data_IF_258729138276
#
_entry.id   IF_258729138276
#
_cell.length_a   1.000
_cell.length_b   1.000
_cell.length_c   1.000
_cell.angle_alpha   90.00
_cell.angle_beta   90.00
_cell.angle_gamma   90.00
#
_symmetry.space_group_name_H-M   'P 1'
#
loop_
_entity.id
_entity.type
_entity.pdbx_description
1 polymer ?
#
# COMPACT_ATOMS: atom_id res chain seq x y z
N UNK A 1 -22.71 4.70 -21.10
CA UNK A 1 -21.39 5.28 -20.34
C UNK A 1 -21.63 7.00 -20.92
N UNK A 2 -21.18 7.30 -19.74
CA UNK A 2 -21.12 8.85 -19.46
C UNK A 2 -20.10 9.28 -20.78
N UNK A 3 -20.26 9.58 -21.34
CA UNK A 3 -19.21 10.08 -22.57
C UNK A 3 -18.68 11.74 -22.31
N UNK A 4 -18.77 12.49 -21.25
CA UNK A 4 -18.34 13.79 -21.08
C UNK A 4 -18.11 13.71 -19.87
N UNK A 5 -16.89 14.31 -19.44
CA UNK A 5 -16.75 14.96 -18.17
C UNK A 5 -16.64 16.17 -18.06
N UNK A 6 -18.42 16.58 -17.55
CA UNK A 6 -18.36 17.88 -17.88
C UNK A 6 -19.70 18.05 -16.61
N UNK A 7 -18.56 19.07 -15.89
CA UNK A 7 -19.55 19.77 -14.42
C UNK A 7 -20.70 20.30 -14.22
N UNK A 8 -20.77 21.04 -15.73
CA UNK A 8 -22.21 21.92 -15.93
C UNK A 8 -23.23 21.22 -16.35
N UNK A 9 -23.28 19.73 -16.46
CA UNK A 9 -24.21 18.55 -17.13
C UNK A 9 -24.85 17.98 -15.74
N UNK A 10 -25.78 18.70 -15.56
CA UNK A 10 -26.89 18.24 -14.14
C UNK A 10 -26.94 16.59 -14.09
N UNK A 11 -26.59 16.15 -15.31
CA UNK A 11 -27.41 14.66 -15.55
C UNK A 11 -25.93 13.42 -15.78
N UNK A 12 -24.59 13.83 -15.44
CA UNK A 12 -23.74 13.36 -15.25
C UNK A 12 -23.30 13.16 -13.66
N UNK A 13 -23.07 11.92 -13.33
CA UNK A 13 -22.37 11.80 -11.78
C UNK A 13 -20.68 12.28 -11.70
N UNK A 14 -20.36 13.53 -12.13
CA UNK A 14 -19.22 14.21 -12.10
C UNK A 14 -19.32 15.40 -11.19
N UNK A 15 -18.34 15.30 -10.08
CA UNK A 15 -18.56 15.84 -8.55
C UNK A 15 -16.66 16.37 -8.69
N UNK A 16 -16.92 17.68 -8.33
CA UNK A 16 -15.16 18.04 -7.60
C UNK A 16 -15.46 18.76 -6.56
N UNK A 17 -14.59 18.61 -5.28
CA UNK A 17 -14.80 19.12 -4.30
C UNK A 17 -13.58 19.08 -3.80
N UNK A 18 -13.42 20.78 -2.69
CA UNK A 18 -12.07 20.79 -2.60
C UNK A 18 -11.89 20.16 -0.63
N UNK A 19 -10.85 19.55 -0.84
CA UNK A 19 -10.24 19.03 0.91
C UNK A 19 -9.77 20.47 1.76
N UNK A 20 -10.13 21.42 1.61
CA UNK A 20 -9.67 22.70 1.84
C UNK A 20 -9.72 22.77 3.55
N UNK A 21 -10.30 22.56 4.15
CA UNK A 21 -10.56 22.64 5.68
C UNK A 21 -9.05 22.25 6.73
N UNK A 22 -8.21 21.46 5.85
CA UNK A 22 -6.20 21.45 6.03
C UNK A 22 -6.00 21.86 4.52
N UNK A 23 -4.66 22.77 5.12
CA UNK A 23 -4.13 22.92 3.78
C UNK A 23 -3.07 22.11 3.55
N UNK A 24 -2.67 21.15 4.16
CA UNK A 24 -1.63 19.52 3.40
C UNK A 24 -2.25 18.98 2.18
N UNK A 25 -1.34 18.34 1.89
CA UNK A 25 -1.10 18.07 0.10
C UNK A 25 -2.14 16.67 0.16
N UNK A 26 -2.66 16.17 -0.48
CA UNK A 26 -3.28 14.83 -0.88
C UNK A 26 -1.51 13.99 -0.92
N UNK A 27 -1.55 12.69 -0.85
CA UNK A 27 -1.03 11.64 -0.65
C UNK A 27 -1.70 10.33 -1.37
N UNK A 28 -2.55 10.15 -0.54
CA UNK A 28 -2.80 8.63 -1.37
C UNK A 28 -4.15 8.22 -0.91
N UNK A 29 -4.48 7.79 -2.19
CA UNK A 29 -6.26 6.94 -1.39
C UNK A 29 -6.60 5.30 -1.78
N UNK A 30 -7.73 5.10 -0.28
CA UNK A 30 -7.90 3.41 -0.67
C UNK A 30 -8.66 3.18 -0.23
N UNK A 31 -9.54 1.99 -0.66
CA UNK A 31 -10.91 1.84 -0.49
C UNK A 31 -11.05 1.28 1.17
N UNK A 32 -12.51 2.01 1.89
CA UNK A 32 -12.83 1.15 3.03
C UNK A 32 -14.66 0.55 3.12
N UNK A 33 -14.75 -0.56 2.49
CA UNK A 33 -15.59 -0.81 3.05
C UNK A 33 -16.75 0.13 1.32
N UNK A 34 -17.70 0.48 1.97
CA UNK A 34 -18.51 1.73 0.81
C UNK A 34 -17.39 3.17 0.78
N UNK A 35 -16.44 3.35 1.68
CA UNK A 35 -15.86 4.49 1.78
C UNK A 35 -14.73 4.75 0.48
N UNK A 36 -14.26 5.63 0.50
CA UNK A 36 -12.87 6.01 -0.54
C UNK A 36 -12.18 6.88 0.37
N UNK A 37 -11.20 6.50 1.48
CA UNK A 37 -10.47 7.50 2.79
C UNK A 37 -9.44 8.03 1.75
N UNK A 38 -9.14 9.02 1.61
CA UNK A 38 -8.18 10.03 1.07
C UNK A 38 -7.29 10.69 2.01
N UNK A 39 -6.12 10.12 2.14
CA UNK A 39 -4.85 10.57 2.91
C UNK A 39 -4.25 11.91 2.31
N UNK A 40 -3.99 12.54 3.63
CA UNK A 40 -3.25 13.93 2.98
C UNK A 40 -1.73 13.36 4.18
N UNK A 41 -0.82 14.86 3.90
CA UNK A 41 0.56 14.41 4.81
C UNK A 41 0.01 14.74 6.37
N UNK A 42 -0.78 15.10 6.95
CA UNK A 42 -1.35 15.16 8.02
C UNK A 42 -2.88 14.92 8.79
N UNK A 43 -3.51 14.81 7.79
CA UNK A 43 -4.96 14.55 7.80
C UNK A 43 -5.70 13.44 6.68
N UNK A 44 -6.43 13.20 7.34
CA UNK A 44 -7.84 12.38 6.00
C UNK A 44 -8.96 12.68 6.12
N UNK A 45 -9.35 11.76 5.27
CA UNK A 45 -11.02 11.82 4.72
C UNK A 45 -11.71 10.93 4.20
N UNK A 46 -13.00 10.38 4.64
CA UNK A 46 -13.93 9.60 4.03
C UNK A 46 -14.69 9.81 3.07
N UNK A 47 -14.46 9.76 2.06
CA UNK A 47 -15.35 10.19 0.58
C UNK A 47 -16.73 8.97 0.71
N UNK A 48 -17.92 9.70 1.09
CA UNK A 48 -19.05 8.92 0.56
C UNK A 48 -20.04 8.92 -0.62
N UNK A 49 -19.83 8.29 -1.57
CA UNK A 49 -20.84 8.10 -2.23
C UNK A 49 -22.42 8.40 -1.94
N UNK A 50 -23.07 9.70 -1.82
CA UNK A 50 -24.18 9.67 -2.03
C UNK A 50 -25.35 9.87 -2.46
N UNK A 51 -25.16 9.84 -4.23
CA UNK A 51 -25.80 10.40 -5.10
C UNK A 51 -26.42 12.00 -5.70
N UNK A 52 -26.72 11.54 -6.65
CA UNK A 52 -27.42 13.13 -7.34
C UNK A 52 -28.06 13.99 -6.39
N UNK A 53 -27.98 15.61 -5.52
CA UNK A 53 -27.32 16.25 -6.60
C UNK A 53 -25.57 16.30 -6.11
N UNK A 54 -25.36 16.14 -4.44
CA UNK A 54 -24.27 15.87 -4.02
C UNK A 54 -23.69 14.82 -3.89
N UNK A 55 -23.04 13.82 -5.29
CA UNK A 55 -22.37 12.77 -5.57
C UNK A 55 -21.73 12.25 -4.20
N UNK A 56 -20.84 13.26 -3.89
CA UNK A 56 -19.73 12.79 -2.64
C UNK A 56 -20.00 13.62 -1.64
N UNK A 57 -20.16 13.24 -0.63
CA UNK A 57 -19.97 13.59 0.86
C UNK A 57 -18.23 13.63 1.56
N UNK A 58 -17.51 14.46 1.77
CA UNK A 58 -16.37 14.39 1.99
C UNK A 58 -16.65 14.66 3.26
N UNK A 59 -16.00 13.95 4.86
CA UNK A 59 -15.98 13.96 5.95
C UNK A 59 -14.10 13.39 6.62
N UNK A 60 -13.96 15.20 7.34
CA UNK A 60 -13.10 14.99 8.06
C UNK A 60 -13.18 13.84 8.89
N UNK A 61 -12.03 12.93 8.94
CA UNK A 61 -11.91 11.67 10.23
C UNK A 61 -11.08 12.58 11.44
N UNK A 62 -11.31 12.01 12.37
CA UNK A 62 -10.71 12.22 13.66
C UNK A 62 -8.80 11.89 13.55
N UNK A 63 -8.58 12.85 14.51
CA UNK A 63 -6.88 12.64 14.29
C UNK A 63 -6.05 13.29 13.13
N UNK A 64 -5.11 13.61 13.91
CA UNK A 64 -3.94 13.85 12.73
C UNK A 64 -2.98 13.00 12.54
N UNK A 65 -3.42 11.67 11.50
CA UNK A 65 -2.86 10.51 11.06
C UNK A 65 -3.10 10.96 9.58
N UNK A 66 -2.31 10.94 8.96
CA UNK A 66 -2.10 10.93 7.08
C UNK A 66 -1.15 9.96 7.08
N UNK A 67 -0.43 10.10 5.70
CA UNK A 67 0.29 9.57 5.24
C UNK A 67 1.90 9.71 4.92
N UNK A 68 2.79 9.14 5.58
CA UNK A 68 3.95 9.77 5.13
C UNK A 68 4.02 9.91 3.33
N UNK A 69 4.20 9.18 2.42
CA UNK A 69 4.01 8.78 0.70
C UNK A 69 3.01 7.84 0.52
N UNK A 70 2.93 8.27 -0.84
CA UNK A 70 2.37 7.04 -1.52
C UNK A 70 3.14 5.48 -1.50
N UNK A 71 1.70 4.93 -1.23
CA UNK A 71 1.75 3.21 -1.18
C UNK A 71 2.49 2.99 0.42
N UNK A 72 2.40 3.73 0.96
CA UNK A 72 2.88 4.18 2.20
C UNK A 72 1.49 3.11 3.37
N UNK A 73 0.39 2.71 2.96
CA UNK A 73 -1.01 2.23 3.67
C UNK A 73 -1.30 0.62 2.53
N UNK A 74 -1.69 -0.01 3.54
CA UNK A 74 -2.28 -1.10 2.79
C UNK A 74 -3.84 -1.74 3.97
N UNK A 75 -4.51 -2.10 3.03
CA UNK A 75 -5.52 -2.61 3.75
C UNK A 75 -5.52 -4.41 4.48
N UNK A 76 -6.20 -4.12 5.60
CA UNK A 76 -6.01 -5.61 6.45
C UNK A 76 -7.52 -5.86 6.85
N UNK A 77 -7.91 -7.02 7.29
CA UNK A 77 -9.46 -7.35 7.67
C UNK A 77 -9.60 -6.88 8.73
N UNK A 78 -8.67 -5.88 9.56
CA UNK A 78 -8.54 -5.05 10.76
C UNK A 78 -8.85 -3.77 10.75
N UNK A 79 -8.42 -3.12 9.31
CA UNK A 79 -8.67 -1.65 8.62
C UNK A 79 -7.69 -1.62 7.41
N UNK A 80 -7.24 -0.42 7.83
CA UNK A 80 -6.02 0.08 6.99
C UNK A 80 -4.46 0.28 8.32
N UNK A 81 -3.65 -0.31 7.36
CA UNK A 81 -2.75 0.01 8.41
C UNK A 81 -1.80 0.70 7.51
N UNK A 82 -1.19 2.04 8.52
CA UNK A 82 -0.52 3.34 7.44
C UNK A 82 0.75 3.60 7.55
N UNK A 83 1.73 3.93 7.08
CA UNK A 83 3.05 4.20 7.46
C UNK A 83 2.55 6.01 7.35
N UNK A 84 2.54 6.81 8.66
CA UNK A 84 2.20 8.09 9.24
C UNK A 84 3.36 8.84 9.32
N UNK A 85 3.77 9.79 9.20
CA UNK A 85 4.57 10.97 9.90
C UNK A 85 5.15 10.90 11.13
N UNK A 86 5.67 9.96 11.76
CA UNK A 86 6.16 9.61 12.97
C UNK A 86 5.67 8.56 13.74
N UNK A 87 4.65 7.90 12.80
CA UNK A 87 3.83 6.24 13.54
C UNK A 87 3.79 5.23 12.60
N UNK A 88 2.93 3.91 12.73
CA UNK A 88 2.60 3.27 12.34
C UNK A 88 1.37 2.86 12.88
N UNK A 89 0.31 3.45 12.14
CA UNK A 89 -0.99 3.26 12.81
C UNK A 89 -1.84 2.30 12.25
N UNK A 90 -3.04 1.36 12.83
CA UNK A 90 -4.26 1.06 11.96
C UNK A 90 -5.42 1.62 12.53
N UNK A 91 -6.44 1.83 11.79
CA UNK A 91 -7.45 2.58 11.68
C UNK A 91 -8.32 1.63 11.12
N UNK A 92 -9.87 1.56 11.58
CA UNK A 92 -11.20 1.23 10.96
C UNK A 92 -11.90 2.52 10.54
N UNK A 93 -11.56 3.48 10.43
CA UNK A 93 -12.24 4.81 10.02
C UNK A 93 -12.24 6.14 10.91
N UNK A 94 -13.22 5.09 12.33
CA UNK A 94 -12.83 6.38 13.50
C UNK A 94 -11.64 5.82 14.56
N UNK A 95 -11.42 4.54 14.63
CA UNK A 95 -10.63 4.35 16.10
C UNK A 95 -8.93 4.40 14.91
N UNK A 96 -7.92 5.13 15.46
CA UNK A 96 -6.68 4.63 15.68
C UNK A 96 -6.09 4.23 16.88
N UNK A 97 -5.12 3.26 16.16
CA UNK A 97 -4.10 2.65 17.46
C UNK A 97 -2.64 2.51 16.49
N UNK A 98 -1.95 3.10 17.09
CA UNK A 98 -0.60 2.35 17.31
C UNK A 98 -0.24 1.16 17.34
N UNK A 99 0.50 0.86 15.93
CA UNK A 99 1.03 -0.56 16.16
C UNK A 99 2.35 -0.92 16.95
N UNK A 100 3.07 0.17 16.19
CA UNK A 100 4.64 0.04 17.11
C UNK A 100 4.89 0.56 18.24
N UNK A 101 5.71 -0.06 19.20
CA UNK A 101 5.97 -0.29 20.50
C UNK A 101 7.07 0.98 20.54
N UNK A 102 7.56 1.57 21.39
CA UNK A 102 8.08 2.82 21.83
C UNK A 102 10.09 2.38 21.24
N UNK A 103 10.32 0.83 21.28
CA UNK A 103 11.37 0.20 20.73
C UNK A 103 11.51 0.96 19.20
N UNK A 104 10.54 -0.21 18.40
CA UNK A 104 10.46 -0.19 16.83
C UNK A 104 10.13 1.18 15.89
N UNK A 105 9.31 2.10 16.78
CA UNK A 105 9.16 3.18 16.46
C UNK A 105 10.39 4.34 16.56
N UNK A 106 11.17 4.48 17.51
CA UNK A 106 12.43 4.91 17.55
C UNK A 106 13.57 4.55 16.81
N UNK A 107 13.53 3.36 16.51
CA UNK A 107 14.39 2.55 15.06
C UNK A 107 13.79 2.77 14.15
N UNK A 108 12.49 3.04 13.64
CA UNK A 108 12.39 3.33 12.34
C UNK A 108 12.77 4.82 11.81
N UNK A 109 12.05 5.49 12.94
CA UNK A 109 12.40 7.10 12.14
C UNK A 109 13.87 7.52 12.62
N UNK A 110 14.53 6.64 13.32
CA UNK A 110 15.90 7.15 13.36
C UNK A 110 16.75 6.77 12.47
N UNK A 111 16.26 5.56 11.81
CA UNK A 111 17.37 5.52 10.65
C UNK A 111 16.26 5.63 8.98
N UNK A 112 15.50 5.58 9.15
CA UNK A 112 14.47 6.32 7.68
C UNK A 112 15.55 7.44 6.89
N UNK A 113 16.05 7.24 5.94
CA UNK A 113 16.79 7.78 5.03
C UNK A 113 15.31 9.54 5.19
N UNK A 114 15.83 10.80 4.90
CA UNK A 114 15.62 11.97 4.94
C UNK A 114 14.99 12.02 3.97
N UNK A 115 15.88 11.94 2.81
CA UNK A 115 15.97 12.57 1.23
C UNK A 115 15.22 11.34 0.59
N UNK A 116 15.02 9.95 1.29
CA UNK A 116 14.19 8.79 0.33
C UNK A 116 13.30 8.40 0.77
N UNK A 117 12.53 8.77 1.94
CA UNK A 117 11.67 8.30 2.77
C UNK A 117 10.41 7.99 1.89
N UNK A 118 10.13 8.72 0.67
CA UNK A 118 8.89 8.58 -0.60
C UNK A 118 9.40 7.51 -1.04
N UNK A 119 9.95 6.49 -0.88
CA UNK A 119 10.07 5.26 -1.75
C UNK A 119 10.16 4.05 -0.48
N UNK A 120 9.66 4.44 0.75
CA UNK A 120 9.11 3.91 1.74
C UNK A 120 7.60 3.17 1.21
N UNK A 121 7.27 1.79 1.44
CA UNK A 121 5.72 1.31 0.96
C UNK A 121 5.68 0.04 2.30
N UNK A 122 4.10 0.26 2.03
CA UNK A 122 3.45 -0.81 3.11
C UNK A 122 2.98 -1.70 1.91
N UNK A 123 2.71 -3.34 2.36
CA UNK A 123 2.46 -4.54 2.00
C UNK A 123 2.04 -5.48 2.71
N UNK A 124 0.65 -6.45 2.40
CA UNK A 124 0.49 -7.40 3.68
C UNK A 124 0.63 -8.55 2.82
N UNK A 125 0.73 -9.53 4.00
CA UNK A 125 0.42 -11.10 3.63
C UNK A 125 -0.48 -11.55 4.50
N UNK A 126 -1.39 -11.90 3.83
CA UNK A 126 -3.12 -12.27 4.33
C UNK A 126 -2.50 -13.87 4.96
N UNK A 127 -1.82 -14.63 4.32
CA UNK A 127 -1.80 -16.05 4.95
C UNK A 127 -0.64 -16.18 5.87
N UNK A 128 0.05 -15.19 6.23
CA UNK A 128 1.10 -15.59 7.36
C UNK A 128 -0.26 -14.16 8.40
N UNK A 129 -0.71 -14.19 7.67
CA UNK A 129 -1.23 -12.87 9.03
C UNK A 129 -0.39 -11.48 9.39
N UNK A 130 1.02 -11.34 8.40
CA UNK A 130 1.38 -10.21 8.33
C UNK A 130 1.34 -8.78 7.28
N UNK A 131 1.72 -7.33 8.27
CA UNK A 131 2.08 -6.45 7.50
C UNK A 131 3.70 -6.02 7.51
N UNK A 132 4.51 -5.67 6.29
CA UNK A 132 5.55 -5.46 6.18
C UNK A 132 5.53 -3.65 5.90
N UNK A 133 6.20 -3.45 6.68
CA UNK A 133 6.66 -1.82 6.25
C UNK A 133 8.12 -1.83 6.25
N UNK A 134 8.29 -1.66 4.57
CA UNK A 134 9.55 -0.86 4.07
C UNK A 134 10.20 0.38 3.95
N UNK A 135 11.18 0.16 4.55
CA UNK A 135 11.81 1.74 4.20
C UNK A 135 13.20 1.81 3.95
N UNK A 136 13.55 2.68 3.64
CA UNK A 136 15.25 3.15 2.94
C UNK A 136 15.88 3.48 4.42
N UNK A 137 17.26 2.49 5.00
CA UNK A 137 17.84 3.30 5.74
C UNK A 137 18.63 4.30 5.24
N UNK A 138 19.30 5.18 6.01
CA UNK A 138 20.06 6.86 6.59
C UNK A 138 20.94 5.60 5.41
N UNK A 139 21.48 7.15 4.07
CA UNK A 139 22.33 6.61 2.83
C UNK A 139 21.72 5.88 1.78
N UNK A 140 20.27 5.11 1.96
CA UNK A 140 19.91 3.97 1.02
C UNK A 140 18.85 4.84 -0.20
N UNK A 141 18.72 3.89 -1.42
CA UNK A 141 17.67 4.66 -1.92
C UNK A 141 16.33 3.96 -2.38
N UNK A 142 16.90 2.79 -1.91
CA UNK A 142 15.44 1.99 -1.72
C UNK A 142 15.93 1.26 -0.25
N UNK A 143 14.56 0.41 -0.37
CA UNK A 143 13.80 -0.16 0.88
C UNK A 143 14.86 -1.41 1.26
N UNK A 144 15.97 -1.43 2.54
CA UNK A 144 16.97 -2.08 2.77
C UNK A 144 16.36 -2.91 4.24
N UNK A 145 15.15 -2.50 4.78
CA UNK A 145 14.73 -2.91 6.50
C UNK A 145 12.93 -2.69 6.01
N UNK A 146 12.28 -3.78 6.63
CA UNK A 146 11.18 -4.10 6.56
C UNK A 146 10.96 -4.36 8.38
N UNK A 147 10.28 -3.54 8.73
CA UNK A 147 9.80 -3.86 10.42
C UNK A 147 8.28 -4.73 9.91
N UNK A 148 8.31 -6.29 10.69
CA UNK A 148 7.05 -7.15 10.11
C UNK A 148 6.09 -7.01 11.88
N UNK A 149 5.17 -6.59 11.35
CA UNK A 149 3.71 -6.99 12.13
C UNK A 149 3.01 -7.89 12.36
N UNK A 150 2.85 -8.77 12.67
CA UNK A 150 1.63 -9.64 12.52
C UNK A 150 0.63 -9.57 13.13
N UNK A 151 -0.78 -9.39 12.88
CA UNK A 151 -1.74 -8.57 13.52
C UNK A 151 -2.71 -9.99 14.17
N UNK A 152 -2.60 -11.39 13.90
CA UNK A 152 -3.44 -12.52 15.07
C UNK A 152 -2.51 -12.08 16.25
N UNK A 153 -1.09 -12.53 16.29
CA UNK A 153 -0.25 -12.82 17.74
C UNK A 153 0.45 -11.23 17.79
N UNK A 154 -0.11 -10.30 17.37
CA UNK A 154 0.28 -8.71 17.93
C UNK A 154 2.01 -8.85 17.79
N UNK A 155 2.60 -9.57 17.50
CA UNK A 155 3.86 -9.84 17.52
C UNK A 155 4.80 -8.68 16.69
N UNK A 156 5.84 -7.83 16.69
CA UNK A 156 6.60 -7.66 15.57
C UNK A 156 8.29 -7.70 15.74
N UNK A 157 8.86 -8.05 14.59
CA UNK A 157 9.90 -7.92 13.97
C UNK A 157 10.57 -7.05 13.20
N UNK A 158 12.08 -7.70 12.79
CA UNK A 158 12.36 -6.76 11.50
C UNK A 158 13.40 -7.46 10.57
N UNK A 159 13.42 -7.73 9.17
CA UNK A 159 14.04 -8.53 8.47
C UNK A 159 14.85 -7.14 7.28
N UNK A 160 16.25 -7.75 7.23
CA UNK A 160 16.28 -7.35 5.59
C UNK A 160 16.16 -7.47 4.68
N UNK A 161 16.22 -6.65 3.63
CA UNK A 161 15.55 -5.75 2.55
C UNK A 161 16.95 -6.36 1.77
N UNK A 162 17.13 -6.78 0.08
CA UNK A 162 17.84 -6.65 -0.50
C UNK A 162 17.46 -5.13 -1.77
N UNK A 163 17.47 -4.04 -1.20
CA UNK A 163 17.19 -3.21 -2.49
C UNK A 163 15.48 -3.26 -2.91
N UNK A 164 14.92 -3.77 -2.25
CA UNK A 164 13.60 -3.57 -2.27
C UNK A 164 12.73 -2.27 -2.87
N UNK A 165 11.94 -2.28 -3.76
CA UNK A 165 11.55 -1.17 -4.54
C UNK A 165 9.77 -1.18 -4.48
N UNK A 166 9.33 -2.11 -4.22
CA UNK A 166 7.56 -2.53 -4.15
C UNK A 166 7.51 -3.85 -3.94
N UNK A 167 6.32 -4.56 -3.31
CA UNK A 167 6.07 -5.62 -2.75
C UNK A 167 4.39 -5.80 -3.08
N UNK A 168 3.57 -6.98 -3.22
CA UNK A 168 2.81 -7.20 -3.51
C UNK A 168 2.78 -8.58 -2.98
N UNK A 169 1.62 -9.24 -2.30
CA UNK A 169 1.09 -10.33 -2.49
C UNK A 169 0.94 -11.59 -3.46
N UNK A 170 1.18 -12.57 -4.04
CA UNK A 170 0.43 -12.94 -5.34
C UNK A 170 1.05 -14.41 -5.03
N UNK A 171 0.33 -15.34 -5.59
CA UNK A 171 0.52 -16.83 -5.87
C UNK A 171 1.43 -16.74 -6.96
N UNK A 172 2.29 -17.67 -7.21
CA UNK A 172 3.03 -17.98 -7.97
C UNK A 172 2.15 -19.15 -8.26
N UNK A 173 2.12 -19.75 -8.77
CA UNK A 173 1.44 -21.17 -9.57
C UNK A 173 3.30 -22.01 -10.47
N UNK A 174 3.77 -22.16 -9.66
CA UNK A 174 4.78 -23.11 -10.20
C UNK A 174 4.56 -24.96 -10.44
N UNK A 175 3.95 -24.35 -12.09
CA UNK A 175 4.03 -25.44 -12.55
C UNK A 175 5.56 -26.18 -13.23
N UNK A 176 5.82 -26.89 -12.54
CA UNK A 176 7.43 -27.69 -11.94
C UNK A 176 7.29 -27.90 -13.98
N UNK A 177 8.08 -26.74 -14.01
CA UNK A 177 8.71 -26.44 -15.33
C UNK A 177 10.32 -27.18 -15.51
N UNK A 178 11.05 -28.00 -15.87
CA UNK A 178 12.16 -28.96 -16.11
C UNK A 178 12.80 -27.65 -15.50
N UNK A 179 13.45 -28.00 -14.40
CA UNK A 179 14.40 -27.69 -13.69
C UNK A 179 15.78 -27.54 -14.60
N UNK A 180 16.98 -26.35 -14.58
CA UNK A 180 18.13 -26.96 -15.38
C UNK A 180 18.75 -28.44 -15.35
N UNK A 181 18.18 -29.03 -14.04
CA UNK A 181 18.78 -30.18 -14.64
C UNK A 181 17.91 -31.31 -14.88
N UNK A 182 16.80 -31.36 -15.29
CA UNK A 182 16.19 -31.89 -15.19
C UNK A 182 16.01 -31.49 -17.27
N UNK A 183 16.65 -30.76 -17.68
CA UNK A 183 16.53 -30.49 -19.44
C UNK A 183 17.60 -31.15 -19.77
N UNK A 184 17.15 -32.23 -20.95
CA UNK A 184 18.54 -33.41 -21.57
C UNK A 184 18.24 -32.84 -22.27
N UNK A 185 18.03 -31.90 -22.95
CA UNK A 185 18.53 -31.66 -24.71
C UNK A 185 19.70 -30.24 -24.67
N UNK A 186 20.69 -30.63 -25.41
CA UNK A 186 21.79 -30.00 -25.55
C UNK A 186 20.98 -28.35 -25.92
N UNK A 187 22.25 -27.44 -25.50
CA UNK A 187 21.69 -25.75 -26.33
C UNK A 187 21.82 -25.52 -27.31
N UNK A 188 22.01 -26.25 -28.15
CA UNK A 188 21.87 -26.01 -29.42
C UNK A 188 20.81 -26.41 -30.30
N UNK A 189 20.50 -27.49 -29.58
CA UNK A 189 19.35 -28.36 -29.83
C UNK A 189 17.55 -27.74 -29.64
N UNK A 190 17.58 -26.87 -28.93
CA UNK A 190 16.70 -25.72 -28.56
C UNK A 190 15.69 -24.78 -29.35
N UNK A 191 14.82 -25.87 -29.68
CA UNK A 191 14.23 -24.74 -30.78
C UNK A 191 13.13 -23.28 -30.42
N UNK A 192 12.92 -24.04 -28.95
CA UNK A 192 11.68 -23.18 -28.22
C UNK A 192 12.54 -21.62 -28.15
N UNK A 193 11.39 -20.68 -28.47
CA UNK A 193 11.54 -19.06 -27.99
C UNK A 193 11.79 -18.74 -26.57
N UNK A 194 12.64 -18.28 -26.45
CA UNK A 194 13.00 -17.78 -24.92
C UNK A 194 11.68 -17.31 -24.15
N UNK A 195 10.55 -16.96 -24.63
CA UNK A 195 9.11 -16.68 -23.79
C UNK A 195 8.08 -17.66 -24.34
N UNK A 196 8.73 -18.60 -24.82
CA UNK A 196 7.55 -20.50 -25.10
C UNK A 196 7.11 -21.03 -23.78
N UNK A 197 7.95 -20.58 -22.81
CA UNK A 197 7.50 -20.59 -21.03
C UNK A 197 6.07 -20.82 -20.97
N UNK A 198 5.27 -21.10 -21.23
CA UNK A 198 3.59 -21.07 -21.15
C UNK A 198 3.90 -20.60 -19.07
N UNK A 199 3.73 -19.73 -19.01
CA UNK A 199 3.18 -19.40 -17.63
C UNK A 199 2.01 -19.84 -17.41
N UNK A 200 1.06 -21.36 -17.73
CA UNK A 200 -0.40 -21.42 -17.49
C UNK A 200 -0.83 -20.95 -16.45
N UNK A 201 -1.65 -19.66 -16.88
CA UNK A 201 -2.47 -19.10 -15.70
C UNK A 201 -4.00 -19.98 -16.15
N UNK A 202 -3.83 -21.13 -14.92
CA UNK A 202 -4.88 -21.48 -14.95
C UNK A 202 -6.29 -20.73 -14.05
N UNK A 203 -6.74 -20.16 -14.34
CA UNK A 203 -8.03 -19.73 -13.87
C UNK A 203 -8.52 -20.18 -12.60
#
# INVERSE_FOLDING_TARGET
IPATWDEADASADTYETDLAETPDKIIDAMPMGDLLIVYKERSRYALQYIGFPDVIRPQRLPGEVGMLARGCGVQTPMGHVVLAPGDVVIHSGQETRSILTGKYRRMLFATLDSTNYARSFVTANPERAEVWICYPEAGQTNCTRAIIWNWESNTLGTRDLDNATYGAFGQINYTAGNTWDADADAWDSDSSAWDADEYAQTS
#
